data_IF_933084483375
#
_entry.id   IF_933084483375
#
_cell.length_a   1.000
_cell.length_b   1.000
_cell.length_c   1.000
_cell.angle_alpha   90.00
_cell.angle_beta   90.00
_cell.angle_gamma   90.00
#
_symmetry.space_group_name_H-M   'P 1'
#
loop_
_entity.id
_entity.type
_entity.pdbx_description
1 polymer ?
#
# COMPACT_ATOMS: atom_id res chain seq x y z
N UNK A 1 -74.55 49.94 24.47
CA UNK A 1 -76.06 49.48 23.36
C UNK A 1 -75.32 49.11 22.30
N UNK A 2 -76.26 47.59 22.42
CA UNK A 2 -76.23 46.81 21.19
C UNK A 2 -74.74 46.15 20.66
N UNK A 3 -74.43 44.61 21.54
CA UNK A 3 -73.74 43.96 21.10
C UNK A 3 -74.32 43.00 19.83
N UNK A 4 -73.41 42.49 19.44
CA UNK A 4 -73.83 41.65 17.99
C UNK A 4 -72.78 40.51 18.23
N UNK A 5 -73.27 39.41 18.43
CA UNK A 5 -72.30 38.28 18.59
C UNK A 5 -73.01 37.45 17.41
N UNK A 6 -71.59 37.42 16.58
CA UNK A 6 -71.45 36.29 15.55
C UNK A 6 -70.86 35.06 16.03
N UNK A 7 -71.51 34.08 15.75
CA UNK A 7 -71.28 32.49 15.93
C UNK A 7 -70.61 32.04 14.80
N UNK A 8 -69.06 31.98 14.76
CA UNK A 8 -67.77 31.31 13.81
C UNK A 8 -68.27 29.96 13.67
N UNK A 9 -68.43 29.62 12.38
CA UNK A 9 -68.62 27.60 12.80
C UNK A 9 -67.05 27.07 12.52
N UNK A 10 -66.72 26.54 13.81
CA UNK A 10 -65.31 25.79 13.30
C UNK A 10 -65.53 24.76 12.48
N UNK A 11 -65.12 24.82 11.00
CA UNK A 11 -64.73 23.70 10.11
C UNK A 11 -63.53 22.85 10.43
N UNK A 12 -63.35 21.55 10.98
CA UNK A 12 -62.31 21.45 11.17
C UNK A 12 -61.79 20.23 10.16
N UNK A 13 -61.20 20.95 9.46
CA UNK A 13 -60.23 19.46 8.04
C UNK A 13 -59.07 19.20 8.58
N UNK A 14 -59.51 17.56 8.81
CA UNK A 14 -58.83 16.08 8.81
C UNK A 14 -57.98 16.11 7.80
N UNK A 15 -56.57 16.86 7.98
CA UNK A 15 -55.38 16.03 6.85
C UNK A 15 -55.33 15.04 7.02
N UNK A 16 -55.37 13.91 6.57
CA UNK A 16 -54.58 12.78 6.00
C UNK A 16 -53.15 12.56 5.60
N UNK A 17 -52.16 12.62 6.56
CA UNK A 17 -51.11 12.76 5.61
C UNK A 17 -50.62 11.57 5.76
N UNK A 18 -50.81 10.73 4.30
CA UNK A 18 -50.57 9.84 4.09
C UNK A 18 -49.00 9.16 4.34
N UNK A 19 -48.53 8.68 5.07
CA UNK A 19 -46.85 8.33 5.07
C UNK A 19 -46.16 7.27 4.78
N UNK A 20 -46.14 7.80 3.19
CA UNK A 20 -45.30 7.10 2.46
C UNK A 20 -43.84 6.67 2.62
N UNK A 21 -43.87 5.33 3.60
CA UNK A 21 -42.88 4.84 3.90
C UNK A 21 -42.35 4.30 2.42
N UNK A 22 -41.00 5.10 2.17
CA UNK A 22 -40.33 4.69 1.45
C UNK A 22 -39.51 3.35 1.64
N UNK A 23 -39.72 2.23 0.95
CA UNK A 23 -38.40 1.01 1.39
C UNK A 23 -37.47 1.71 0.69
N UNK A 24 -36.24 1.89 1.30
CA UNK A 24 -35.23 1.67 1.07
C UNK A 24 -34.63 0.68 0.79
N UNK A 25 -34.50 0.10 0.13
CA UNK A 25 -33.64 -0.99 -0.99
C UNK A 25 -32.27 -0.83 -0.76
N UNK A 26 -31.49 -1.16 0.47
CA UNK A 26 -30.53 -1.16 0.56
C UNK A 26 -29.66 -1.99 -0.32
N UNK A 27 -29.30 -1.29 -1.13
CA UNK A 27 -28.24 -2.09 -1.90
C UNK A 27 -27.49 -2.51 -1.43
N UNK A 28 -27.30 -4.08 -1.22
CA UNK A 28 -26.11 -5.42 -0.63
C UNK A 28 -25.50 -4.95 -1.68
N UNK A 29 -24.34 -3.69 -1.53
CA UNK A 29 -23.02 -3.95 -1.88
C UNK A 29 -22.12 -4.80 -1.37
N UNK A 30 -22.55 -6.17 -2.27
CA UNK A 30 -22.07 -7.49 -1.46
C UNK A 30 -20.47 -7.49 -2.74
N UNK A 31 -20.16 -7.04 -2.65
CA UNK A 31 -18.46 -6.29 -2.98
C UNK A 31 -17.81 -7.46 -2.41
N UNK A 32 -17.80 -8.72 -2.76
CA UNK A 32 -17.08 -9.71 -2.24
C UNK A 32 -15.48 -9.86 -1.78
N UNK A 33 -15.41 -8.96 -0.92
CA UNK A 33 -13.79 -9.26 -0.45
C UNK A 33 -12.92 -10.26 -0.84
N UNK A 34 -11.80 -10.54 -1.36
CA UNK A 34 -11.68 -11.87 -2.37
C UNK A 34 -9.86 -11.81 -1.19
N UNK A 35 -9.42 -12.55 -0.42
CA UNK A 35 -8.83 -12.68 0.16
C UNK A 35 -7.52 -13.42 -0.25
N UNK A 36 -6.30 -13.54 -1.49
CA UNK A 36 -5.35 -14.32 -1.93
C UNK A 36 -4.26 -14.17 -0.72
N UNK A 37 -3.79 -15.38 -0.73
CA UNK A 37 -2.39 -15.86 -0.21
C UNK A 37 -1.28 -15.74 -1.24
N UNK A 38 -0.52 -14.83 -0.87
CA UNK A 38 0.76 -14.36 -2.08
C UNK A 38 1.48 -15.35 -1.85
N UNK A 39 2.07 -15.55 -0.38
CA UNK A 39 3.17 -16.67 0.06
C UNK A 39 2.60 -16.96 1.35
N UNK A 40 2.64 -18.65 1.42
CA UNK A 40 1.92 -19.57 2.30
C UNK A 40 3.47 -19.92 3.24
N UNK A 41 4.30 -19.47 3.13
CA UNK A 41 5.62 -20.57 3.88
C UNK A 41 6.06 -21.66 2.05
N UNK A 42 5.50 -21.83 1.26
CA UNK A 42 5.71 -22.76 0.53
C UNK A 42 5.97 -22.59 -1.19
N UNK A 43 4.73 -21.54 -1.34
CA UNK A 43 4.70 -21.49 -2.67
C UNK A 43 4.95 -20.74 -2.96
N UNK A 44 5.58 -20.03 -3.93
CA UNK A 44 6.33 -19.10 -4.97
C UNK A 44 5.43 -18.82 -6.55
N UNK A 45 4.49 -19.30 -6.81
CA UNK A 45 3.61 -19.07 -7.82
C UNK A 45 2.84 -18.17 -8.17
N UNK A 46 2.67 -17.46 -7.10
CA UNK A 46 2.15 -16.17 -7.03
C UNK A 46 3.23 -14.58 -7.68
N UNK A 47 4.88 -15.06 -7.99
CA UNK A 47 5.87 -14.16 -7.84
C UNK A 47 6.39 -14.57 -9.00
N UNK A 48 7.17 -13.53 -9.93
CA UNK A 48 7.99 -13.94 -11.05
C UNK A 48 8.77 -13.28 -11.11
N UNK A 49 10.24 -12.94 -11.55
CA UNK A 49 10.81 -12.32 -11.66
C UNK A 49 10.78 -11.16 -12.39
N UNK A 50 11.85 -9.99 -12.21
CA UNK A 50 11.07 -8.84 -13.21
C UNK A 50 11.76 -8.82 -14.64
N UNK A 51 12.16 -9.62 -15.02
CA UNK A 51 13.29 -10.06 -16.37
C UNK A 51 12.54 -11.38 -16.84
N UNK A 52 11.69 -12.48 -16.66
CA UNK A 52 10.94 -13.68 -16.64
C UNK A 52 9.90 -13.46 -16.44
N UNK A 53 9.42 -15.03 -17.15
CA UNK A 53 7.70 -15.04 -16.51
C UNK A 53 7.76 -16.52 -15.27
N UNK A 54 8.87 -16.76 -14.84
CA UNK A 54 8.95 -17.68 -13.49
C UNK A 54 9.40 -16.79 -12.48
N UNK A 55 9.52 -17.54 -11.24
CA UNK A 55 10.22 -17.25 -10.12
C UNK A 55 11.95 -17.07 -10.41
N UNK A 56 12.42 -16.60 -9.80
CA UNK A 56 13.72 -16.75 -10.23
C UNK A 56 14.30 -17.74 -9.50
N UNK A 57 15.48 -18.21 -10.26
CA UNK A 57 16.28 -20.13 -10.06
C UNK A 57 17.20 -19.77 -9.20
N UNK A 58 17.43 -18.13 -9.01
CA UNK A 58 18.87 -17.93 -7.85
C UNK A 58 18.49 -16.26 -7.06
N UNK A 59 19.42 -16.01 -5.94
CA UNK A 59 19.12 -14.96 -5.15
C UNK A 59 17.99 -14.99 -4.48
N UNK A 60 16.53 -16.20 -4.10
CA UNK A 60 15.76 -16.11 -3.45
C UNK A 60 16.08 -17.25 -2.91
N UNK A 61 15.18 -17.91 -1.78
CA UNK A 61 15.28 -18.87 -0.90
C UNK A 61 14.08 -18.95 -0.20
N UNK A 62 13.51 -19.94 -0.46
CA UNK A 62 12.04 -20.51 0.73
C UNK A 62 12.99 -21.24 2.02
N UNK A 63 12.78 -21.17 3.07
CA UNK A 63 13.23 -22.14 4.24
C UNK A 63 12.39 -21.89 5.28
N UNK A 64 11.84 -23.06 5.84
CA UNK A 64 11.53 -22.84 7.29
C UNK A 64 10.12 -21.28 7.30
N UNK A 65 9.03 -22.00 6.07
CA UNK A 65 8.33 -20.98 5.80
C UNK A 65 8.25 -19.47 5.53
N UNK A 66 9.90 -19.14 5.44
CA UNK A 66 10.31 -17.68 5.08
C UNK A 66 10.94 -17.55 3.69
N UNK A 67 10.31 -16.60 3.03
CA UNK A 67 10.94 -16.29 1.62
C UNK A 67 11.83 -14.93 1.90
N UNK A 68 13.01 -15.68 1.21
CA UNK A 68 14.38 -14.55 1.47
C UNK A 68 14.91 -14.34 0.27
N UNK A 69 15.18 -12.55 -0.42
CA UNK A 69 16.28 -12.36 -0.92
C UNK A 69 17.74 -12.90 -0.18
N UNK A 70 18.04 -13.28 -0.74
CA UNK A 70 20.03 -13.22 -0.53
C UNK A 70 20.84 -11.79 -1.01
N UNK A 71 21.77 -11.43 0.36
CA UNK A 71 22.31 -10.45 -0.16
C UNK A 71 23.89 -10.79 -1.33
N UNK A 72 23.64 -9.49 -2.17
CA UNK A 72 25.26 -9.87 -2.41
C UNK A 72 26.57 -9.75 -1.61
N UNK A 73 27.36 -10.98 -2.72
CA UNK A 73 28.61 -11.24 -1.97
C UNK A 73 29.31 -11.63 -3.13
N UNK A 74 31.00 -11.49 -2.64
CA UNK A 74 31.87 -11.72 -4.33
C UNK A 74 31.96 -13.03 -4.44
N UNK A 75 30.71 -14.20 -4.32
CA UNK A 75 30.57 -15.22 -4.88
C UNK A 75 29.11 -15.84 -5.30
N UNK A 76 28.21 -14.75 -4.68
CA UNK A 76 26.88 -14.74 -5.23
C UNK A 76 26.24 -13.09 -5.57
N UNK A 77 25.39 -13.41 -6.87
CA UNK A 77 24.74 -12.38 -7.40
C UNK A 77 23.95 -11.74 -6.40
N UNK A 78 23.14 -11.96 -5.29
CA UNK A 78 22.26 -11.94 -4.43
C UNK A 78 20.81 -11.66 -5.37
N UNK A 79 19.47 -11.16 -4.80
CA UNK A 79 18.36 -11.64 -5.57
C UNK A 79 17.77 -10.17 -6.16
N UNK A 80 17.09 -10.68 -7.43
CA UNK A 80 16.53 -9.18 -8.22
C UNK A 80 15.20 -8.90 -7.75
N UNK A 81 14.56 -7.98 -8.04
CA UNK A 81 13.56 -7.96 -7.70
C UNK A 81 12.52 -8.91 -8.11
N UNK A 82 11.20 -8.77 -7.60
CA UNK A 82 10.28 -10.06 -8.01
C UNK A 82 9.15 -9.16 -7.57
N UNK A 83 7.59 -9.52 -8.72
CA UNK A 83 6.75 -8.77 -8.82
C UNK A 83 5.48 -9.92 -8.53
N UNK A 84 4.40 -9.80 -8.17
CA UNK A 84 3.29 -10.83 -8.21
C UNK A 84 3.03 -10.51 -9.95
N UNK A 85 2.20 -11.91 -10.07
CA UNK A 85 1.85 -12.63 -11.23
C UNK A 85 0.55 -11.46 -11.86
N UNK A 86 -0.23 -11.39 -10.53
CA UNK A 86 -1.44 -10.49 -10.49
C UNK A 86 -1.25 -9.60 -10.55
N UNK A 87 -1.97 -8.19 -10.80
CA UNK A 87 -2.54 -6.96 -10.46
C UNK A 87 -3.43 -6.41 -9.62
N UNK A 88 -3.46 -5.38 -8.76
CA UNK A 88 -4.44 -5.10 -7.92
C UNK A 88 -4.44 -3.63 -8.11
N UNK A 89 -5.90 -3.13 -7.84
CA UNK A 89 -6.26 -1.56 -7.81
C UNK A 89 -6.12 -1.71 -6.47
N UNK A 90 -7.40 -1.74 -5.86
CA UNK A 90 -8.46 -1.45 -4.27
C UNK A 90 -7.50 -2.75 -3.68
N UNK A 91 -7.19 -3.00 -2.21
CA UNK A 91 -6.13 -3.69 -1.68
C UNK A 91 -5.96 -3.32 -0.48
N UNK A 92 -6.05 -4.86 0.51
CA UNK A 92 -5.04 -4.28 1.89
C UNK A 92 -3.76 -5.78 1.92
N UNK A 93 -3.27 -5.30 1.66
CA UNK A 93 -1.47 -6.07 1.57
C UNK A 93 -1.00 -6.08 3.16
N UNK A 94 -1.23 -7.19 3.79
CA UNK A 94 -0.32 -7.85 4.79
C UNK A 94 1.28 -8.38 5.02
N UNK A 95 1.64 -8.13 5.47
CA UNK A 95 3.04 -9.46 5.53
C UNK A 95 3.89 -8.86 6.60
N UNK A 96 4.83 -9.87 7.30
CA UNK A 96 5.60 -9.59 8.11
C UNK A 96 7.11 -9.31 7.32
N UNK A 97 8.12 -8.82 7.90
CA UNK A 97 9.61 -8.70 7.28
C UNK A 97 10.37 -9.03 8.34
N UNK A 98 11.45 -9.20 8.46
CA UNK A 98 12.12 -9.11 8.93
C UNK A 98 13.60 -8.83 8.11
N UNK A 99 14.43 -7.28 8.62
CA UNK A 99 15.86 -7.01 8.04
C UNK A 99 17.20 -7.61 8.46
N UNK A 100 18.26 -8.00 7.73
CA UNK A 100 19.63 -8.01 8.20
C UNK A 100 20.12 -6.81 8.94
N UNK A 101 21.07 -6.59 9.72
CA UNK A 101 21.65 -5.40 9.83
C UNK A 101 22.23 -4.48 8.87
N UNK A 102 21.97 -3.44 8.59
CA UNK A 102 22.46 -2.80 7.80
C UNK A 102 21.44 -2.65 6.25
N UNK A 103 20.40 -3.57 6.48
CA UNK A 103 19.93 -3.66 5.40
C UNK A 103 19.08 -2.42 4.30
N UNK A 104 18.66 -3.00 2.75
CA UNK A 104 17.86 -1.76 2.39
C UNK A 104 17.16 -2.50 1.44
N UNK A 105 15.80 -2.32 1.42
CA UNK A 105 15.05 -2.89 0.40
C UNK A 105 13.35 -2.14 0.31
N UNK A 106 12.72 -2.52 -0.53
CA UNK A 106 10.88 -2.06 -0.55
C UNK A 106 10.14 -2.90 -0.57
N UNK A 107 9.17 -2.35 -0.73
CA UNK A 107 7.66 -3.21 -0.60
C UNK A 107 7.19 -2.33 -1.91
N UNK A 108 7.22 -2.32 -3.04
CA UNK A 108 5.95 -1.85 -4.17
C UNK A 108 5.32 -1.74 -4.50
N UNK A 109 4.60 -0.85 -4.67
CA UNK A 109 2.81 -1.45 -5.01
C UNK A 109 2.25 -0.39 -6.47
N UNK A 110 1.32 -0.38 -7.03
CA UNK A 110 0.80 0.02 -7.99
C UNK A 110 1.74 0.13 -9.45
N UNK A 111 2.82 -0.95 -9.00
CA UNK A 111 3.72 -0.99 -9.89
C UNK A 111 3.46 -1.46 -11.45
N UNK A 112 4.09 -0.66 -12.20
CA UNK A 112 3.88 -0.54 -13.97
C UNK A 112 5.48 -0.77 -14.54
N UNK A 113 5.64 -1.42 -15.42
CA UNK A 113 7.00 -1.00 -16.66
C UNK A 113 6.44 -0.13 -17.47
N UNK A 114 5.41 0.78 -17.64
CA UNK A 114 4.71 1.12 -18.45
C UNK A 114 4.96 2.62 -18.55
N UNK A 115 5.75 3.19 -17.54
CA UNK A 115 5.51 4.15 -17.04
C UNK A 115 6.58 5.38 -18.79
N UNK A 116 5.78 6.30 -19.14
CA UNK A 116 6.56 7.25 -20.23
C UNK A 116 8.21 7.52 -19.82
N UNK A 117 9.38 6.84 -20.38
CA UNK A 117 10.77 7.24 -20.21
C UNK A 117 11.45 6.29 -19.15
N UNK A 118 10.21 5.18 -18.22
CA UNK A 118 11.35 4.67 -17.80
C UNK A 118 11.77 3.01 -18.67
N UNK A 119 12.06 3.00 -19.77
CA UNK A 119 12.81 2.25 -20.56
C UNK A 119 12.30 0.88 -20.52
N UNK A 120 11.08 0.62 -19.49
CA UNK A 120 11.19 -0.64 -19.10
C UNK A 120 11.06 -1.25 -17.75
N UNK A 121 11.41 -0.73 -17.05
CA UNK A 121 11.59 -0.14 -15.52
C UNK A 121 10.18 -0.13 -14.91
N UNK A 122 10.54 -1.40 -13.85
CA UNK A 122 9.05 -1.42 -13.05
C UNK A 122 9.20 -0.99 -11.76
N UNK A 123 8.47 0.39 -12.13
CA UNK A 123 7.74 1.44 -11.15
C UNK A 123 6.68 1.66 -10.58
N UNK A 124 6.99 2.07 -9.13
CA UNK A 124 5.77 2.20 -8.10
C UNK A 124 6.12 2.78 -7.29
N UNK A 125 5.13 3.21 -6.32
CA UNK A 125 4.88 3.67 -4.97
C UNK A 125 5.92 2.70 -3.99
N UNK A 126 6.71 3.36 -3.15
CA UNK A 126 7.62 2.13 -2.19
C UNK A 126 7.42 2.66 -0.76
N UNK A 127 6.89 1.84 -0.13
CA UNK A 127 7.11 1.55 1.15
C UNK A 127 8.73 1.13 1.58
N UNK A 128 9.20 1.81 2.66
CA UNK A 128 10.62 2.29 2.65
C UNK A 128 10.66 0.45 3.47
N UNK A 129 11.52 -0.13 3.36
CA UNK A 129 12.48 -1.05 4.56
C UNK A 129 13.56 -1.07 4.36
N UNK A 130 14.39 -0.32 5.19
CA UNK A 130 15.62 -0.12 6.15
C UNK A 130 16.12 -0.11 7.03
N UNK A 131 17.38 -0.29 7.54
CA UNK A 131 17.98 -0.33 8.81
C UNK A 131 18.08 1.54 9.18
N UNK A 132 17.53 1.92 9.72
CA UNK A 132 17.22 3.62 10.17
C UNK A 132 19.09 3.76 10.30
N UNK A 133 19.58 3.08 11.24
CA UNK A 133 20.88 3.47 11.74
C UNK A 133 22.01 2.87 11.21
N UNK A 134 21.78 1.85 10.51
CA UNK A 134 23.38 1.70 9.70
C UNK A 134 22.96 1.85 8.33
N UNK A 135 22.17 2.10 7.49
CA UNK A 135 22.24 2.40 5.92
C UNK A 135 21.56 3.49 5.63
N UNK A 136 23.04 3.99 5.39
CA UNK A 136 23.55 5.29 4.95
C UNK A 136 22.72 6.20 3.90
N UNK A 137 21.66 5.59 3.21
CA UNK A 137 20.22 6.10 2.17
C UNK A 137 19.12 6.74 3.40
N UNK A 138 18.77 5.74 4.85
CA UNK A 138 18.44 6.28 5.86
C UNK A 138 18.55 8.12 5.96
N UNK A 139 19.64 8.05 6.04
CA UNK A 139 20.14 9.60 6.46
C UNK A 139 20.20 11.06 5.59
N UNK A 140 19.70 9.82 3.80
CA UNK A 140 19.45 11.21 3.01
C UNK A 140 18.04 11.38 3.00
N UNK A 141 17.38 11.92 1.71
CA UNK A 141 16.43 12.53 1.59
C UNK A 141 16.40 14.16 2.54
N UNK A 142 14.59 13.96 2.48
CA UNK A 142 14.32 15.08 3.04
C UNK A 142 13.57 14.93 4.07
N UNK A 143 13.65 15.49 5.68
CA UNK A 143 12.72 15.30 7.01
C UNK A 143 12.90 13.65 7.27
N UNK A 144 13.60 13.01 6.77
CA UNK A 144 13.66 11.37 7.12
C UNK A 144 12.66 10.70 6.33
N UNK A 145 12.17 11.10 4.90
CA UNK A 145 11.36 10.29 3.87
C UNK A 145 12.06 9.32 2.78
N UNK A 146 13.24 8.50 3.75
CA UNK A 146 14.40 7.36 3.39
C UNK A 146 13.50 6.70 3.86
N UNK A 147 13.69 6.37 5.31
CA UNK A 147 13.64 6.28 6.46
C UNK A 147 12.48 4.93 6.90
N UNK A 148 12.56 3.94 7.30
CA UNK A 148 11.66 2.47 7.46
C UNK A 148 10.26 2.89 7.62
N UNK A 149 9.03 2.96 6.70
CA UNK A 149 7.87 3.09 6.41
C UNK A 149 7.35 4.27 6.10
N UNK A 150 8.90 4.88 5.51
CA UNK A 150 8.31 6.04 4.73
C UNK A 150 7.63 5.64 3.60
N UNK A 151 6.82 6.87 2.70
CA UNK A 151 6.83 6.60 0.79
C UNK A 151 8.00 7.32 0.60
N UNK A 152 8.75 6.11 0.02
CA UNK A 152 10.48 6.29 0.02
C UNK A 152 10.56 7.60 -1.28
N UNK A 153 11.35 8.87 -0.42
CA UNK A 153 11.92 9.96 -0.87
C UNK A 153 10.84 10.93 -1.40
N UNK A 154 9.43 10.65 -1.14
CA UNK A 154 8.28 11.40 -1.14
C UNK A 154 7.79 11.78 0.58
N UNK A 155 7.37 10.91 1.10
CA UNK A 155 6.60 11.27 2.60
C UNK A 155 7.44 11.02 3.41
N UNK A 156 7.85 11.48 5.12
CA UNK A 156 8.54 10.41 5.90
C UNK A 156 7.08 9.84 6.75
N UNK A 157 7.29 8.55 7.42
CA UNK A 157 6.88 8.43 8.02
C UNK A 157 6.64 9.40 9.31
N UNK A 158 5.37 9.04 10.10
CA UNK A 158 5.00 9.82 11.78
C UNK A 158 6.35 9.64 12.50
N UNK A 159 6.86 10.37 13.04
CA UNK A 159 7.61 10.36 14.09
C UNK A 159 7.46 9.54 15.82
N UNK A 160 8.28 9.03 16.27
CA UNK A 160 8.23 7.89 17.83
C UNK A 160 7.48 6.81 16.71
N UNK A 161 7.62 6.14 16.02
CA UNK A 161 7.15 4.94 15.59
C UNK A 161 7.63 3.97 15.69
N UNK A 162 7.54 2.79 16.24
CA UNK A 162 7.71 1.45 17.11
C UNK A 162 8.38 0.57 15.95
N UNK A 163 9.99 0.36 15.37
CA UNK A 163 10.52 -0.29 15.26
C UNK A 163 10.81 -1.42 15.51
N UNK A 164 11.00 -2.67 15.36
CA UNK A 164 11.93 -3.31 16.08
C UNK A 164 13.47 -4.20 15.46
N UNK A 165 14.03 -4.11 16.09
CA UNK A 165 14.89 -3.67 15.35
C UNK A 165 15.48 -4.89 14.40
N UNK A 166 17.18 -4.95 13.61
CA UNK A 166 17.25 -5.99 12.87
C UNK A 166 17.46 -6.65 13.38
N UNK A 167 16.93 -8.42 12.65
CA UNK A 167 16.78 -9.62 13.21
C UNK A 167 15.43 -10.05 13.65
N UNK A 168 14.84 -9.09 13.98
CA UNK A 168 13.30 -9.19 14.57
C UNK A 168 12.11 -8.96 13.60
N UNK A 169 10.83 -9.12 13.31
CA UNK A 169 9.75 -9.19 12.91
C UNK A 169 9.14 -7.59 13.01
N UNK A 170 9.14 -7.45 12.18
CA UNK A 170 7.70 -6.50 12.13
C UNK A 170 6.94 -6.33 10.93
N UNK A 171 5.85 -5.97 11.62
CA UNK A 171 4.19 -6.00 11.07
C UNK A 171 4.02 -4.83 9.97
N UNK A 172 4.17 -5.50 8.76
CA UNK A 172 3.66 -4.09 7.64
C UNK A 172 2.10 -4.58 7.20
N UNK A 173 1.57 -2.99 7.25
CA UNK A 173 0.29 -3.23 6.11
C UNK A 173 0.28 -2.08 5.19
N UNK A 174 -0.14 -2.27 4.18
CA UNK A 174 -0.48 -0.90 3.30
C UNK A 174 -1.57 -1.05 2.66
N UNK A 175 -2.89 -0.20 2.34
CA UNK A 175 -3.91 -0.20 2.50
C UNK A 175 -3.92 0.78 1.16
N UNK A 176 -4.80 0.55 0.06
CA UNK A 176 -4.79 1.46 -0.99
C UNK A 176 -6.57 1.22 -1.52
N UNK A 177 -7.26 2.25 -1.24
CA UNK A 177 -8.73 2.85 -1.17
C UNK A 177 -8.74 3.30 -2.24
N UNK A 178 -8.87 3.24 -3.67
CA UNK A 178 -9.12 4.47 -4.55
C UNK A 178 -7.24 4.87 -4.51
N UNK A 179 -7.88 6.10 -4.62
CA UNK A 179 -6.98 7.45 -4.54
C UNK A 179 -6.10 7.26 -3.17
N UNK A 180 -6.76 7.17 -1.92
CA UNK A 180 -6.39 7.30 -0.98
C UNK A 180 -5.17 5.83 -0.44
N UNK A 181 -4.12 5.75 0.16
CA UNK A 181 -3.35 4.94 0.73
C UNK A 181 -2.80 5.27 2.14
N UNK A 182 -2.91 4.12 2.46
CA UNK A 182 -2.39 4.30 4.16
C UNK A 182 -1.31 3.06 4.16
N UNK A 183 0.07 3.63 5.15
CA UNK A 183 1.26 2.90 5.48
C UNK A 183 0.89 2.59 6.72
N UNK A 184 1.10 1.48 7.49
CA UNK A 184 0.95 0.48 8.89
C UNK A 184 2.78 -0.13 9.34
N UNK A 185 3.13 0.38 10.68
CA UNK A 185 3.83 -0.52 10.73
C UNK A 185 4.00 -0.96 12.38
N UNK A 186 3.73 -2.55 12.71
CA UNK A 186 3.42 -3.52 13.77
C UNK A 186 2.06 -2.72 14.67
N UNK A 187 0.79 -2.66 13.78
CA UNK A 187 -0.46 -1.94 14.16
C UNK A 187 -0.92 -0.81 14.31
N UNK A 188 0.38 0.21 13.64
CA UNK A 188 0.32 1.79 14.07
C UNK A 188 0.30 2.36 12.39
N UNK A 189 -0.90 3.49 12.32
CA UNK A 189 -0.61 3.75 10.96
C UNK A 189 0.68 5.27 10.96
N UNK A 190 1.43 4.91 10.12
CA UNK A 190 2.51 5.90 10.00
C UNK A 190 2.70 6.82 8.76
N UNK A 191 1.72 6.88 7.81
CA UNK A 191 1.77 7.71 6.53
C UNK A 191 0.22 7.41 6.28
N UNK A 192 -0.55 8.11 5.99
CA UNK A 192 -1.60 8.41 5.23
C UNK A 192 -1.61 9.63 4.31
N UNK A 193 -2.08 9.27 2.82
CA UNK A 193 -2.25 10.24 1.86
C UNK A 193 -3.10 10.22 0.82
N UNK A 194 -3.25 11.20 -0.05
CA UNK A 194 -4.53 11.12 -1.34
C UNK A 194 -3.76 11.33 -2.06
N UNK A 195 -3.58 10.59 -3.80
CA UNK A 195 -2.63 10.52 -4.64
C UNK A 195 -3.01 11.73 -5.68
N UNK A 196 -4.65 12.08 -5.35
CA UNK A 196 -4.95 13.47 -6.52
C UNK A 196 -4.70 14.90 -5.74
N UNK A 197 -4.22 14.60 -4.68
CA UNK A 197 -3.68 16.07 -3.79
C UNK A 197 -2.81 17.11 -4.19
N UNK A 198 -2.84 17.88 -5.04
CA UNK A 198 -1.52 19.07 -5.04
C UNK A 198 -0.62 19.03 -4.63
N UNK A 199 -0.84 18.87 -3.50
CA UNK A 199 0.48 18.59 -2.91
C UNK A 199 1.02 17.34 -2.69
N UNK A 200 0.48 16.25 -2.56
CA UNK A 200 1.41 15.35 -3.14
C UNK A 200 2.00 15.07 -4.76
N UNK A 201 1.35 15.85 -5.63
CA UNK A 201 1.78 15.79 -6.61
C UNK A 201 3.65 17.14 -6.76
N UNK A 202 3.41 17.76 -6.02
CA UNK A 202 4.42 18.83 -5.97
C UNK A 202 5.48 17.62 -5.17
N UNK A 203 5.43 17.11 -3.70
CA UNK A 203 5.93 16.35 -3.44
C UNK A 203 6.90 15.28 -4.59
N UNK A 204 6.11 14.92 -5.35
CA UNK A 204 6.90 14.19 -6.55
C UNK A 204 7.66 15.04 -7.37
N UNK A 205 6.97 16.18 -7.82
CA UNK A 205 7.30 17.02 -8.83
C UNK A 205 9.02 17.31 -7.85
N UNK A 206 9.15 17.03 -6.75
CA UNK A 206 10.47 17.36 -5.91
C UNK A 206 11.62 16.13 -5.69
N UNK A 207 11.10 14.81 -6.09
CA UNK A 207 12.27 13.77 -6.16
C UNK A 207 12.52 13.40 -7.19
N UNK A 208 13.79 11.98 -7.32
CA UNK A 208 13.86 11.73 -8.70
C UNK A 208 13.15 11.15 -9.32
N UNK A 209 11.69 11.18 -9.23
CA UNK A 209 10.47 10.60 -10.74
C UNK A 209 9.97 11.87 -10.91
N UNK A 210 10.45 12.48 -10.67
CA UNK A 210 9.68 14.07 -11.46
C UNK A 210 9.63 14.24 -12.91
N UNK A 211 10.33 13.14 -13.73
CA UNK A 211 10.73 12.84 -15.23
C UNK A 211 10.23 12.06 -15.52
N UNK A 212 9.09 11.09 -14.62
CA UNK A 212 7.70 10.07 -14.93
C UNK A 212 6.22 10.90 -14.51
N UNK A 213 6.00 10.73 -15.96
CA UNK A 213 4.83 11.44 -16.68
C UNK A 213 3.80 10.42 -15.68
N UNK A 214 2.98 11.32 -14.29
CA UNK A 214 1.81 10.90 -14.00
C UNK A 214 2.11 9.63 -12.43
N UNK A 215 3.46 9.53 -12.09
CA UNK A 215 3.97 8.73 -11.50
C UNK A 215 3.09 8.56 -9.68
N UNK A 216 2.65 7.63 -9.37
CA UNK A 216 1.70 7.31 -8.45
C UNK A 216 0.21 7.61 -8.94
N UNK A 217 0.02 7.76 -10.09
CA UNK A 217 -1.32 7.64 -10.52
C UNK A 217 -1.77 6.81 -11.16
N UNK A 218 -1.23 5.55 -10.83
CA UNK A 218 -1.53 4.08 -11.25
C UNK A 218 -2.98 3.88 -11.10
N UNK A 219 -3.79 3.34 -11.47
CA UNK A 219 -5.10 2.76 -10.83
C UNK A 219 -5.09 1.32 -10.72
N UNK A 220 -4.20 0.48 -10.99
CA UNK A 220 -4.02 -0.71 -10.45
C UNK A 220 -2.06 -0.86 -11.07
N UNK A 221 -1.88 -2.36 -10.62
CA UNK A 221 -0.54 -2.65 -10.93
C UNK A 221 -0.05 -3.91 -9.79
N UNK A 222 1.08 -4.10 -10.15
CA UNK A 222 1.91 -5.34 -9.49
C UNK A 222 2.18 -5.07 -8.01
N UNK A 223 2.19 -5.56 -7.03
CA UNK A 223 3.13 -6.12 -5.65
C UNK A 223 4.39 -6.12 -5.97
N UNK A 224 5.38 -5.68 -6.01
CA UNK A 224 7.17 -5.53 -6.04
C UNK A 224 7.85 -6.14 -4.57
N UNK A 225 8.32 -6.92 -4.22
CA UNK A 225 9.46 -7.14 -3.11
C UNK A 225 10.73 -7.15 -3.69
N UNK A 226 11.63 -5.91 -3.59
CA UNK A 226 12.92 -5.15 -3.74
C UNK A 226 14.11 -6.19 -3.39
N UNK A 227 15.26 -6.44 -4.16
CA UNK A 227 16.04 -7.40 -4.33
C UNK A 227 16.81 -5.96 -4.33
N UNK A 228 17.76 -5.51 -2.99
CA UNK A 228 18.65 -4.47 -3.26
C UNK A 228 19.72 -5.19 -2.67
N UNK A 229 20.44 -5.96 -2.78
CA UNK A 229 22.08 -6.48 -2.51
C UNK A 229 21.85 -6.78 -1.02
N UNK A 230 20.88 -6.78 0.02
CA UNK A 230 21.23 -7.25 1.40
C UNK A 230 20.06 -8.27 1.36
N UNK A 231 20.10 -8.70 2.48
CA UNK A 231 19.63 -10.06 2.70
C UNK A 231 18.06 -9.24 3.50
N UNK A 232 16.71 -9.70 3.07
CA UNK A 232 15.82 -9.44 3.76
C UNK A 232 15.00 -10.51 3.43
N UNK A 233 13.72 -11.13 4.90
CA UNK A 233 12.94 -12.10 5.27
C UNK A 233 11.62 -11.82 5.13
N UNK A 234 10.49 -12.52 4.54
CA UNK A 234 9.68 -12.10 4.20
C UNK A 234 8.38 -13.26 4.39
N UNK A 235 7.74 -13.12 5.56
CA UNK A 235 6.77 -14.47 5.83
C UNK A 235 4.95 -13.69 5.23
N UNK A 236 3.96 -14.90 5.64
CA UNK A 236 2.79 -14.76 5.69
C UNK A 236 2.04 -13.28 4.85
N UNK A 237 2.15 -13.27 3.10
CA UNK A 237 2.24 -12.27 2.83
C UNK A 237 0.92 -12.73 2.16
N UNK A 238 -0.31 -11.84 2.32
CA UNK A 238 -1.22 -11.60 2.01
C UNK A 238 -2.11 -10.92 1.60
N UNK A 239 -3.22 -10.76 0.52
CA UNK A 239 -3.87 -9.65 0.09
C UNK A 239 -5.31 -9.86 -0.02
N UNK A 240 -6.32 -8.65 0.79
CA UNK A 240 -6.96 -8.58 0.31
C UNK A 240 -8.21 -7.39 -0.63
N UNK A 241 -8.46 -8.04 -1.35
CA UNK A 241 -9.09 -6.96 -2.54
C UNK A 241 -10.32 -6.02 -1.82
N UNK A 242 -10.54 -4.94 -2.08
CA UNK A 242 -11.40 -4.04 -1.07
C UNK A 242 -12.02 -3.91 -2.39
N UNK A 243 -12.68 -4.01 -3.86
CA UNK A 243 -13.58 -4.22 -4.85
C UNK A 243 -14.31 -5.42 -4.68
#
# INVERSE_FOLDING_TARGET
MKTNILKGLLIAILFLQGVTVSSQQGQNDNTKKRQIVLFDGKSTNAWKDIKSDHFPDSGWVVKDGVLTVLAKTDNQAGGHDIVTMEQFSGFELELEVRLSEGANSGIKYLVTNTYPGSKGQYLGLEYQLIDNEKHPDALLGRNGNRKMAALYDILPARENIKINPPGEWNKVKIIVDGNRVEHWLNGEKVIEYDRTLDCFKELVRITKYNKLENFGGQEQGHILLQGHGNEVSFREIRITTLE
#
